data_IF_065281717108
#
_entry.id   IF_065281717108
#
_cell.length_a   1.000
_cell.length_b   1.000
_cell.length_c   1.000
_cell.angle_alpha   90.00
_cell.angle_beta   90.00
_cell.angle_gamma   90.00
#
_symmetry.space_group_name_H-M   'P 1'
#
loop_
_entity.id
_entity.type
_entity.pdbx_description
1 polymer ?
#
# COMPACT_ATOMS: atom_id res chain seq x y z
N UNK A 1 11.25 30.43 2.39
CA UNK A 1 11.73 29.56 1.88
C UNK A 1 11.71 28.24 3.24
N UNK A 2 12.17 28.59 4.64
CA UNK A 2 12.42 28.15 5.69
C UNK A 2 11.09 27.62 6.17
N UNK A 3 10.22 28.47 6.78
CA UNK A 3 9.01 28.45 7.42
C UNK A 3 8.07 27.82 6.26
N UNK A 4 8.18 27.86 5.33
CA UNK A 4 7.03 27.59 3.81
C UNK A 4 7.22 25.63 4.07
N UNK A 5 8.73 25.67 4.41
CA UNK A 5 8.86 24.13 3.78
C UNK A 5 8.54 23.16 5.64
N UNK A 6 8.56 23.98 6.28
CA UNK A 6 8.25 23.46 7.92
C UNK A 6 6.52 22.97 7.85
N UNK A 7 5.46 23.97 7.46
CA UNK A 7 4.84 24.00 7.77
C UNK A 7 4.15 23.10 5.87
N UNK A 8 4.69 22.88 5.25
CA UNK A 8 4.56 21.52 4.07
C UNK A 8 4.39 20.25 4.66
N UNK A 9 5.55 20.36 5.90
CA UNK A 9 5.82 19.22 6.38
C UNK A 9 4.38 18.86 7.34
N UNK A 10 4.47 19.58 8.20
CA UNK A 10 3.10 20.07 9.26
C UNK A 10 1.96 19.69 8.58
N UNK A 11 1.46 20.13 7.44
CA UNK A 11 0.77 19.81 6.76
C UNK A 11 0.24 18.29 6.15
N UNK A 12 1.83 17.57 6.03
CA UNK A 12 1.67 16.34 5.07
C UNK A 12 1.33 15.30 6.81
N UNK A 13 1.96 15.87 7.77
CA UNK A 13 1.86 15.20 9.65
C UNK A 13 -0.06 15.10 9.08
N UNK A 14 -0.42 16.37 9.54
CA UNK A 14 -1.96 16.74 9.54
C UNK A 14 -2.90 15.69 8.62
N UNK A 15 -2.44 15.73 7.43
CA UNK A 15 -3.31 15.26 6.64
C UNK A 15 -3.07 13.54 6.93
N UNK A 16 -1.90 12.78 7.64
CA UNK A 16 -2.15 11.52 7.93
C UNK A 16 -2.75 11.18 9.01
N UNK A 17 -2.53 12.48 9.89
CA UNK A 17 -3.43 12.34 11.42
C UNK A 17 -5.13 12.50 11.40
N UNK A 18 -5.34 12.99 10.42
CA UNK A 18 -6.56 13.68 10.10
C UNK A 18 -7.03 12.01 9.29
N UNK A 19 -6.30 11.18 8.48
CA UNK A 19 -6.64 9.91 7.86
C UNK A 19 -6.99 9.04 8.48
N UNK A 20 -5.96 9.19 9.92
CA UNK A 20 -5.92 7.63 11.10
C UNK A 20 -7.24 8.37 11.45
N UNK A 21 -7.50 9.51 11.96
CA UNK A 21 -8.36 9.73 13.44
C UNK A 21 -10.21 9.44 12.55
N UNK A 22 -10.02 9.52 10.91
CA UNK A 22 -11.35 9.51 10.90
C UNK A 22 -11.81 7.91 10.17
N UNK A 23 -10.06 7.15 9.89
CA UNK A 23 -10.58 5.55 9.82
C UNK A 23 -10.90 5.05 10.72
N UNK A 24 -10.85 5.42 11.72
CA UNK A 24 -11.33 5.27 13.46
C UNK A 24 -12.38 5.65 13.72
N UNK A 25 -13.27 6.23 12.93
CA UNK A 25 -14.37 6.66 13.42
C UNK A 25 -14.95 8.40 12.30
N UNK A 26 -15.95 8.12 12.30
CA UNK A 26 -16.34 9.41 11.07
C UNK A 26 -17.86 9.88 11.80
N UNK A 27 -17.56 10.21 13.19
CA UNK A 27 -19.20 10.84 13.76
C UNK A 27 -19.24 11.99 12.88
N UNK A 28 -18.20 12.53 12.70
CA UNK A 28 -18.31 14.10 12.53
C UNK A 28 -19.31 13.89 11.36
N UNK A 29 -18.72 13.20 9.66
CA UNK A 29 -19.50 12.75 8.71
C UNK A 29 -21.07 12.42 8.58
N UNK A 30 -21.09 11.82 9.51
CA UNK A 30 -22.49 10.94 10.03
C UNK A 30 -23.40 12.01 10.40
N UNK A 31 -22.78 13.25 10.81
CA UNK A 31 -23.69 14.20 11.36
C UNK A 31 -23.81 15.04 10.27
N UNK A 32 -22.96 15.26 9.53
CA UNK A 32 -23.53 16.18 8.67
C UNK A 32 -24.14 15.43 7.17
N UNK A 33 -24.30 14.66 7.30
CA UNK A 33 -24.47 13.05 6.05
C UNK A 33 -26.04 13.29 6.50
N UNK A 34 -26.30 13.61 8.02
CA UNK A 34 -27.76 13.20 8.66
C UNK A 34 -28.66 14.67 8.20
N UNK A 35 -27.58 15.97 8.42
CA UNK A 35 -28.28 17.11 8.58
C UNK A 35 -28.80 17.84 6.94
N UNK A 36 -27.72 16.67 5.55
CA UNK A 36 -28.19 17.27 4.47
C UNK A 36 -28.85 15.87 3.72
N UNK A 37 -28.88 15.32 3.73
CA UNK A 37 -29.36 13.85 3.02
C UNK A 37 -31.07 13.50 4.01
N UNK A 38 -31.83 12.55 3.05
CA UNK A 38 -32.89 12.65 3.64
C UNK A 38 -32.74 11.04 4.02
N UNK A 39 -33.33 10.61 4.91
CA UNK A 39 -33.73 9.35 5.84
C UNK A 39 -33.14 7.75 4.81
N UNK A 40 -33.57 7.95 3.55
CA UNK A 40 -33.88 7.01 2.42
C UNK A 40 -32.07 7.41 2.03
N UNK A 41 -31.56 8.53 2.39
CA UNK A 41 -29.99 8.56 1.53
C UNK A 41 -29.07 8.70 2.52
N UNK A 42 -28.99 8.53 4.12
CA UNK A 42 -28.44 8.51 4.67
C UNK A 42 -27.76 7.14 4.80
N UNK A 43 -26.33 7.61 5.48
CA UNK A 43 -24.77 6.40 5.35
C UNK A 43 -25.68 5.74 6.35
N UNK A 44 -24.92 4.19 6.49
CA UNK A 44 -25.75 3.31 7.94
C UNK A 44 -24.44 4.21 8.59
N UNK A 45 -24.95 4.02 9.79
CA UNK A 45 -24.18 3.81 10.81
C UNK A 45 -22.61 2.99 11.16
N UNK A 46 -22.48 2.22 10.36
CA UNK A 46 -21.36 0.76 10.39
C UNK A 46 -20.56 1.20 9.40
N UNK A 47 -21.24 2.44 8.38
CA UNK A 47 -19.79 2.37 6.90
C UNK A 47 -18.86 3.73 8.06
N UNK A 48 -17.54 3.25 7.42
CA UNK A 48 -16.34 4.13 7.91
C UNK A 48 -15.89 5.26 7.00
N UNK A 49 -16.68 5.65 5.59
CA UNK A 49 -16.61 6.82 4.61
C UNK A 49 -16.81 8.17 5.84
N UNK A 50 -15.83 8.83 5.04
CA UNK A 50 -15.84 9.96 5.43
C UNK A 50 -15.46 11.37 4.67
N UNK A 51 -14.65 12.78 4.99
CA UNK A 51 -14.33 13.37 4.09
C UNK A 51 -13.25 13.26 3.57
N UNK A 52 -12.56 12.53 4.03
CA UNK A 52 -11.09 11.89 3.69
C UNK A 52 -10.89 10.15 3.19
N UNK A 53 -11.26 9.80 4.60
CA UNK A 53 -11.25 8.30 4.33
C UNK A 53 -12.14 7.59 3.32
N UNK A 54 -11.81 6.73 2.95
CA UNK A 54 -12.24 6.30 1.86
C UNK A 54 -12.99 7.29 0.61
N UNK A 55 -12.77 8.06 0.74
CA UNK A 55 -13.19 9.10 -0.21
C UNK A 55 -12.96 9.20 -1.51
N UNK A 56 -13.39 9.29 -2.92
CA UNK A 56 -12.80 9.86 -3.85
C UNK A 56 -11.69 11.22 -4.39
N UNK A 57 -10.71 11.11 -4.67
CA UNK A 57 -9.85 11.93 -5.06
C UNK A 57 -10.69 13.52 -5.29
N UNK A 58 -11.68 13.51 -6.09
CA UNK A 58 -12.01 14.95 -6.09
C UNK A 58 -13.25 15.58 -4.77
N UNK A 59 -13.67 14.37 -4.44
CA UNK A 59 -14.78 15.32 -2.98
C UNK A 59 -13.75 15.26 -1.84
N UNK A 60 -12.89 14.12 -1.73
CA UNK A 60 -11.40 14.53 -1.14
C UNK A 60 -11.30 15.98 -1.16
N UNK A 61 -10.50 16.37 -2.09
CA UNK A 61 -9.73 17.53 -2.69
C UNK A 61 -11.20 19.07 -2.14
N UNK A 62 -12.02 18.78 -2.21
CA UNK A 62 -13.11 20.05 -2.14
C UNK A 62 -13.73 19.95 -0.83
N UNK A 63 -13.55 18.62 0.12
CA UNK A 63 -13.48 18.85 1.69
C UNK A 63 -12.24 19.64 2.40
N UNK A 64 -11.10 18.57 1.93
CA UNK A 64 -10.33 19.63 2.23
C UNK A 64 -9.75 21.12 2.09
N UNK A 65 -10.09 21.23 0.72
CA UNK A 65 -10.34 22.81 0.19
C UNK A 65 -10.91 23.86 1.03
N UNK A 66 -12.12 23.42 1.08
CA UNK A 66 -13.31 24.02 2.18
C UNK A 66 -12.84 23.82 3.31
N UNK A 67 -11.97 22.93 4.08
CA UNK A 67 -11.85 23.33 5.62
C UNK A 67 -10.34 24.45 5.99
N UNK A 68 -9.44 24.46 4.84
CA UNK A 68 -8.86 25.35 4.56
C UNK A 68 -9.10 26.72 4.14
N UNK A 69 -10.39 26.83 3.68
CA UNK A 69 -11.08 27.64 3.04
C UNK A 69 -11.88 28.62 4.44
N UNK A 70 -12.51 27.81 5.23
CA UNK A 70 -12.81 27.95 7.00
C UNK A 70 -11.87 28.54 7.66
N UNK A 71 -10.93 27.96 7.45
CA UNK A 71 -9.80 28.08 8.27
C UNK A 71 -9.10 29.56 7.84
N UNK A 72 -8.98 30.05 6.51
CA UNK A 72 -8.63 31.36 6.01
C UNK A 72 -9.73 32.07 6.76
N UNK A 73 -10.85 32.40 6.64
CA UNK A 73 -11.78 33.10 7.15
C UNK A 73 -11.80 33.37 8.76
N UNK A 74 -11.53 32.29 9.52
CA UNK A 74 -10.76 31.91 11.19
C UNK A 74 -9.67 33.20 11.06
N UNK A 75 -8.46 32.74 10.61
CA UNK A 75 -6.80 33.48 10.94
C UNK A 75 -7.15 34.30 10.26
N UNK A 76 -8.04 35.20 9.38
CA UNK A 76 -8.00 36.30 8.68
C UNK A 76 -8.06 37.71 9.87
N UNK A 77 -9.13 36.98 10.97
CA UNK A 77 -8.96 38.14 12.12
C UNK A 77 -7.59 38.58 12.66
N UNK A 78 -6.33 37.43 12.41
CA UNK A 78 -5.34 37.47 13.30
C UNK A 78 -4.27 38.27 12.17
N UNK A 79 -4.35 37.56 10.67
CA UNK A 79 -3.01 37.94 10.21
C UNK A 79 -4.02 38.63 8.23
N UNK A 80 -3.41 39.47 8.12
CA UNK A 80 -3.78 40.27 7.25
C UNK A 80 -3.85 39.24 5.66
N UNK A 81 -4.89 39.33 5.09
CA UNK A 81 -4.40 38.34 3.62
C UNK A 81 -3.27 39.06 2.92
N UNK A 82 -2.84 37.77 1.97
CA UNK A 82 -1.91 38.58 1.37
C UNK A 82 -1.05 37.72 0.09
N UNK A 83 -0.29 37.67 -0.93
CA UNK A 83 -0.32 37.07 -2.16
C UNK A 83 0.84 35.68 -1.25
N UNK A 84 1.74 35.84 0.21
CA UNK A 84 2.34 35.28 0.57
C UNK A 84 1.33 34.14 1.49
N UNK A 85 0.08 34.62 2.00
CA UNK A 85 -0.65 33.83 2.94
C UNK A 85 -1.39 32.80 1.81
N UNK A 86 -1.73 33.09 0.40
CA UNK A 86 -2.63 32.51 -0.36
C UNK A 86 -1.68 31.16 -0.72
N UNK A 87 -0.02 31.31 -0.69
CA UNK A 87 0.56 30.51 -1.61
C UNK A 87 0.84 29.60 -0.19
N UNK A 88 1.04 30.31 1.18
CA UNK A 88 1.61 29.38 2.18
C UNK A 88 -0.45 27.99 2.38
N UNK A 89 -1.24 28.56 2.05
CA UNK A 89 -2.45 27.80 2.05
C UNK A 89 -2.69 27.28 1.07
N UNK A 90 -2.29 27.40 -0.06
CA UNK A 90 -2.19 26.21 -1.62
C UNK A 90 -1.34 25.38 -1.05
N UNK A 91 0.36 25.23 -0.37
CA UNK A 91 1.12 24.52 -0.13
C UNK A 91 -0.08 23.40 0.92
N UNK A 92 -0.28 24.03 2.58
CA UNK A 92 -1.57 22.92 3.03
C UNK A 92 -2.27 22.77 2.40
N UNK A 93 -3.18 22.72 1.59
CA UNK A 93 -3.80 21.98 0.76
C UNK A 93 -3.46 20.60 0.18
N UNK A 94 -2.08 21.26 -0.85
CA UNK A 94 -1.47 19.72 -1.20
C UNK A 94 -1.32 19.06 -0.04
N UNK A 95 -0.08 19.77 0.86
CA UNK A 95 0.28 18.74 2.02
C UNK A 95 -0.96 17.77 2.34
N UNK A 96 -1.21 18.31 2.79
CA UNK A 96 -2.74 17.93 2.97
C UNK A 96 -2.89 16.75 2.87
N UNK A 97 -3.52 16.99 1.37
CA UNK A 97 -3.65 15.79 0.40
C UNK A 97 -2.62 14.41 -0.02
N UNK A 98 -1.79 15.19 0.07
CA UNK A 98 0.15 14.08 0.14
C UNK A 98 -0.29 13.37 1.35
N UNK A 99 -0.34 13.87 2.42
CA UNK A 99 -0.59 13.25 3.69
C UNK A 99 -1.73 12.30 3.80
N UNK A 100 -2.61 12.51 3.17
CA UNK A 100 -3.67 11.32 3.24
C UNK A 100 -3.41 10.09 2.69
N UNK A 101 -2.92 10.59 1.34
CA UNK A 101 -2.23 9.31 0.02
C UNK A 101 -1.13 8.60 0.74
N UNK A 102 -0.23 8.77 1.69
CA UNK A 102 0.31 8.69 2.20
C UNK A 102 0.32 7.37 3.33
N UNK A 103 -1.26 8.39 4.30
CA UNK A 103 -1.49 7.39 5.30
C UNK A 103 -2.96 6.23 4.85
N UNK A 104 -3.67 6.17 3.10
CA UNK A 104 -4.30 5.61 2.48
C UNK A 104 -3.34 4.22 2.19
N UNK A 105 -1.92 4.35 1.46
CA UNK A 105 -0.94 3.69 1.46
C UNK A 105 -0.59 2.22 2.60
N UNK A 106 -0.45 3.10 3.71
CA UNK A 106 0.73 2.82 4.43
C UNK A 106 -0.70 1.31 5.35
N UNK A 107 -2.19 2.14 5.55
CA UNK A 107 -3.21 1.64 6.02
C UNK A 107 -3.75 0.56 5.28
N UNK A 108 -3.98 0.80 4.40
CA UNK A 108 -4.06 -0.41 3.26
C UNK A 108 -2.99 -1.59 3.38
N UNK A 109 -1.36 -1.25 3.01
CA UNK A 109 -0.61 -2.26 3.12
C UNK A 109 -0.52 -2.95 4.91
N UNK A 110 -0.56 -2.16 5.73
CA UNK A 110 -0.72 -3.33 7.21
C UNK A 110 -2.14 -4.00 6.93
N UNK A 111 -3.14 -3.69 6.17
CA UNK A 111 -4.20 -4.69 6.31
C UNK A 111 -3.93 -5.73 5.11
N UNK A 112 -3.22 -5.93 3.80
CA UNK A 112 -2.51 -6.54 3.02
C UNK A 112 -1.66 -7.49 3.73
N UNK A 113 -0.91 -7.02 4.48
CA UNK A 113 0.45 -7.28 5.75
C UNK A 113 -0.34 -8.81 5.80
N UNK A 114 -1.58 -8.22 6.56
CA UNK A 114 -2.11 -9.47 7.87
C UNK A 114 -2.51 -10.14 7.07
N UNK A 115 -3.53 -9.71 5.91
CA UNK A 115 -4.51 -11.35 5.43
C UNK A 115 -3.26 -12.05 4.68
N UNK A 116 -1.87 -11.01 4.23
CA UNK A 116 -1.24 -12.06 3.13
C UNK A 116 0.09 -13.16 4.44
N UNK A 117 -0.15 -12.80 5.52
CA UNK A 117 0.29 -12.87 6.79
C UNK A 117 -0.20 -14.42 6.81
N UNK A 118 -1.35 -14.97 7.26
CA UNK A 118 -2.21 -15.83 7.08
C UNK A 118 -1.71 -16.77 5.92
N UNK A 119 -2.10 -16.32 4.65
CA UNK A 119 -1.47 -16.74 3.23
C UNK A 119 -0.16 -17.55 3.37
N UNK A 120 0.62 -16.81 3.97
CA UNK A 120 2.20 -17.32 3.26
C UNK A 120 2.25 -17.89 4.70
N UNK A 121 1.56 -17.70 6.08
CA UNK A 121 1.91 -19.21 6.94
C UNK A 121 1.52 -20.41 6.97
N UNK A 122 0.16 -20.60 5.84
CA UNK A 122 -0.15 -21.90 5.16
C UNK A 122 0.73 -22.71 4.47
N UNK A 123 1.27 -21.51 3.74
CA UNK A 123 2.54 -21.92 2.84
C UNK A 123 4.10 -22.23 3.34
N UNK A 124 4.34 -21.61 4.42
CA UNK A 124 5.40 -21.62 5.26
C UNK A 124 5.57 -23.20 5.84
N UNK A 125 4.00 -23.80 6.26
CA UNK A 125 3.75 -25.05 6.98
C UNK A 125 3.69 -26.04 5.36
N UNK A 126 3.19 -25.70 4.66
CA UNK A 126 3.32 -26.71 3.90
C UNK A 126 5.34 -26.73 3.05
N UNK A 127 5.88 -25.27 2.96
CA UNK A 127 7.20 -25.80 2.81
C UNK A 127 7.83 -26.61 3.68
N UNK A 128 7.85 -26.20 5.10
CA UNK A 128 7.97 -27.28 6.11
C UNK A 128 8.08 -28.75 5.98
N UNK A 129 6.67 -29.16 5.55
CA UNK A 129 6.03 -30.31 5.69
C UNK A 129 6.62 -30.64 4.29
N UNK A 130 7.33 -30.46 2.51
CA UNK A 130 7.86 -30.61 2.16
C UNK A 130 9.32 -30.60 2.47
N UNK A 131 9.50 -29.95 3.41
CA UNK A 131 10.75 -30.31 3.75
C UNK A 131 11.36 -31.05 4.89
N UNK A 132 10.29 -31.67 5.25
CA UNK A 132 10.34 -33.01 6.14
C UNK A 132 10.64 -34.22 5.10
N UNK A 133 9.24 -34.22 3.83
CA UNK A 133 9.24 -35.03 3.34
C UNK A 133 10.50 -35.16 2.30
N UNK A 134 11.52 -34.26 1.60
CA UNK A 134 12.85 -34.24 1.29
C UNK A 134 14.06 -34.66 2.30
N UNK A 135 13.86 -34.58 3.53
CA UNK A 135 14.64 -35.10 4.24
C UNK A 135 14.33 -36.40 4.92
N UNK A 136 13.27 -37.03 4.71
CA UNK A 136 13.07 -38.36 5.26
C UNK A 136 13.04 -39.13 3.79
N UNK A 137 12.61 -38.90 2.41
CA UNK A 137 13.41 -39.42 1.09
C UNK A 137 14.59 -39.17 1.24
N UNK A 138 15.70 -38.60 1.93
CA UNK A 138 16.96 -38.62 1.77
C UNK A 138 17.93 -39.76 3.17
N UNK A 139 17.02 -40.30 4.18
CA UNK A 139 17.49 -40.86 4.78
C UNK A 139 16.67 -42.43 4.62
N UNK A 140 15.75 -42.77 4.07
CA UNK A 140 15.20 -44.04 3.14
C UNK A 140 16.28 -44.22 2.10
N UNK A 141 16.84 -43.55 1.59
CA UNK A 141 17.48 -43.95 0.40
C UNK A 141 18.85 -44.57 0.55
N UNK A 142 19.90 -44.28 2.25
CA UNK A 142 20.66 -44.94 2.21
C UNK A 142 20.79 -46.01 2.41
N UNK A 143 19.74 -47.02 2.74
CA UNK A 143 19.69 -48.37 2.70
C UNK A 143 18.77 -49.49 1.52
N UNK A 144 19.53 -49.01 0.87
CA UNK A 144 20.05 -49.85 -0.57
C UNK A 144 21.21 -50.26 -1.13
N UNK A 145 21.30 -51.79 -1.05
CA UNK A 145 22.61 -51.99 -1.10
C UNK A 145 23.21 -51.67 -2.04
N UNK A 146 24.40 -50.74 -2.90
CA UNK A 146 25.02 -50.73 -3.77
C UNK A 146 25.88 -51.73 -5.42
N UNK A 147 24.56 -52.06 -5.54
CA UNK A 147 24.87 -53.28 -6.87
C UNK A 147 25.82 -52.68 -8.11
N UNK A 148 26.90 -52.93 -8.00
CA UNK A 148 28.09 -52.33 -9.20
C UNK A 148 27.93 -52.80 -10.75
N UNK A 149 26.81 -51.79 -11.33
CA UNK A 149 27.50 -52.62 -12.96
C UNK A 149 27.97 -50.99 -13.26
N UNK A 150 29.24 -51.37 -13.81
CA UNK A 150 30.02 -50.71 -14.36
C UNK A 150 29.96 -49.53 -15.75
N UNK A 151 29.94 -47.94 -15.03
CA UNK A 151 29.77 -46.81 -16.01
C UNK A 151 30.79 -47.21 -17.08
N UNK A 152 30.89 -48.04 -17.72
CA UNK A 152 31.68 -47.46 -19.16
C UNK A 152 31.60 -45.71 -19.60
N UNK A 153 32.77 -45.50 -20.18
CA UNK A 153 33.17 -43.72 -20.06
C UNK A 153 32.21 -43.04 -21.52
N UNK A 154 31.12 -42.02 -21.28
CA UNK A 154 30.66 -41.43 -21.95
C UNK A 154 31.68 -40.62 -22.48
N UNK A 155 31.58 -41.33 -24.44
CA UNK A 155 32.09 -40.97 -25.22
C UNK A 155 31.50 -39.55 -25.40
N UNK A 156 32.76 -37.81 -25.56
CA UNK A 156 32.57 -36.92 -26.08
C UNK A 156 31.59 -36.74 -27.24
N UNK A 157 30.30 -36.32 -26.75
CA UNK A 157 29.53 -35.81 -27.87
C UNK A 157 30.25 -34.37 -28.72
N UNK A 158 30.05 -34.45 -29.99
CA UNK A 158 30.11 -33.06 -30.74
C UNK A 158 28.93 -31.96 -30.18
N UNK A 159 29.97 -30.82 -30.05
CA UNK A 159 29.31 -29.76 -30.22
C UNK A 159 27.97 -29.40 -31.34
N UNK A 160 26.50 -29.12 -30.84
CA UNK A 160 25.67 -28.79 -31.93
C UNK A 160 25.82 -27.67 -33.05
N UNK A 161 27.11 -26.74 -32.92
CA UNK A 161 27.69 -26.43 -34.26
C UNK A 161 28.68 -27.17 -35.16
N UNK A 162 29.19 -28.34 -34.47
CA UNK A 162 29.57 -29.09 -35.33
C UNK A 162 28.98 -30.13 -35.89
N UNK A 163 27.64 -30.66 -35.60
CA UNK A 163 26.68 -31.56 -36.21
C UNK A 163 25.96 -30.53 -37.17
N UNK A 164 25.72 -29.21 -37.33
CA UNK A 164 25.36 -28.32 -38.20
C UNK A 164 26.06 -28.39 -39.37
N UNK A 165 27.51 -28.25 -39.31
CA UNK A 165 28.60 -28.04 -40.26
C UNK A 165 28.66 -29.18 -40.96
N UNK A 166 28.90 -30.72 -40.42
CA UNK A 166 28.71 -31.63 -41.48
C UNK A 166 27.58 -32.10 -41.89
N UNK A 167 26.18 -31.38 -41.83
CA UNK A 167 25.49 -31.50 -42.48
C UNK A 167 24.94 -30.23 -43.81
N UNK A 168 26.41 -29.51 -44.02
CA UNK A 168 26.16 -28.61 -44.62
C UNK A 168 25.46 -27.66 -45.23
N UNK A 169 24.84 -27.00 -43.73
CA UNK A 169 23.86 -25.85 -43.62
C UNK A 169 24.67 -24.57 -43.33
N UNK A 170 26.10 -24.68 -43.12
CA UNK A 170 27.05 -23.19 -42.81
C UNK A 170 28.40 -23.58 -43.51
#
# INVERSE_FOLDING_TARGET
MTVEIIIFIAAILFGIVIYWRESRGNKMYLFFNKLMNSEELQMKDTDTKGFVFQQNFVLRFVYIAVLFLIGILIVQFLIPINYATISLFASMIFGTLIGTYIAGAIFKSSEIIEERTEAFEDRLEEIIEKGKDFVDDFNEKDNKEVDVTKEVPKVEEKSARERLKDKGFL
#
